data_IF_541446713664
#
_entry.id   IF_541446713664
#
_cell.length_a   1.000
_cell.length_b   1.000
_cell.length_c   1.000
_cell.angle_alpha   90.00
_cell.angle_beta   90.00
_cell.angle_gamma   90.00
#
_symmetry.space_group_name_H-M   'P 1'
#
loop_
_entity.id
_entity.type
_entity.pdbx_description
1 polymer ?
#
# COMPACT_ATOMS: atom_id res chain seq x y z
N UNK A 1 25.65 -106.45 -44.37
CA UNK A 1 25.04 -106.77 -43.14
C UNK A 1 24.33 -105.53 -43.20
N UNK A 2 23.07 -105.72 -42.62
CA UNK A 2 22.17 -105.05 -42.65
C UNK A 2 22.29 -104.01 -41.18
N UNK A 3 22.18 -102.78 -41.65
CA UNK A 3 21.67 -101.52 -40.52
C UNK A 3 19.97 -101.89 -40.18
N UNK A 4 19.83 -102.16 -38.88
CA UNK A 4 18.56 -102.13 -38.64
C UNK A 4 17.25 -101.06 -38.62
N UNK A 5 16.65 -101.52 -38.99
CA UNK A 5 15.03 -100.38 -38.91
C UNK A 5 15.04 -99.54 -37.87
N UNK A 6 14.90 -98.58 -37.35
CA UNK A 6 14.23 -98.25 -36.04
C UNK A 6 13.37 -98.38 -35.93
N UNK A 7 13.40 -99.70 -34.71
CA UNK A 7 11.84 -99.42 -33.67
C UNK A 7 11.80 -98.01 -33.16
N UNK A 8 11.10 -97.29 -33.38
CA UNK A 8 9.89 -96.69 -32.50
C UNK A 8 9.01 -95.46 -33.49
N UNK A 9 8.09 -96.28 -34.28
CA UNK A 9 7.33 -95.65 -34.42
C UNK A 9 5.94 -95.29 -33.37
N UNK A 10 6.50 -94.10 -32.75
CA UNK A 10 5.66 -93.69 -31.36
C UNK A 10 4.64 -92.99 -32.30
N UNK A 11 3.43 -93.56 -32.01
CA UNK A 11 1.89 -93.18 -32.53
C UNK A 11 2.00 -92.05 -31.80
N UNK A 12 1.73 -90.70 -32.63
CA UNK A 12 1.84 -89.68 -32.38
C UNK A 12 0.05 -89.79 -32.30
N UNK A 13 -0.88 -89.87 -31.57
CA UNK A 13 -2.24 -89.96 -30.78
C UNK A 13 -1.57 -87.96 -31.07
N UNK A 14 -2.70 -87.32 -31.50
CA UNK A 14 -2.60 -86.00 -31.21
C UNK A 14 -3.95 -85.95 -31.03
N UNK A 15 -3.92 -85.92 -29.75
CA UNK A 15 -4.71 -85.65 -28.75
C UNK A 15 -5.38 -83.92 -29.29
N UNK A 16 -6.21 -84.42 -29.70
CA UNK A 16 -7.29 -82.88 -30.40
C UNK A 16 -8.16 -83.08 -29.17
N UNK A 17 -7.96 -81.92 -27.59
CA UNK A 17 -8.66 -82.00 -26.59
C UNK A 17 -10.38 -81.21 -26.98
N UNK A 18 -10.60 -81.12 -27.75
CA UNK A 18 -11.69 -80.78 -28.54
C UNK A 18 -12.73 -81.99 -29.16
N UNK A 19 -12.12 -82.88 -29.75
CA UNK A 19 -13.02 -83.60 -30.72
C UNK A 19 -13.90 -84.33 -29.73
N UNK A 20 -14.41 -84.64 -28.47
CA UNK A 20 -15.14 -85.33 -28.00
C UNK A 20 -16.07 -84.28 -27.07
N UNK A 21 -16.25 -83.21 -26.89
CA UNK A 21 -16.86 -82.63 -26.60
C UNK A 21 -17.75 -81.76 -27.50
N UNK A 22 -18.18 -82.00 -28.79
CA UNK A 22 -18.63 -81.62 -29.79
C UNK A 22 -19.65 -82.72 -30.64
N UNK A 23 -19.21 -83.88 -30.02
CA UNK A 23 -19.97 -84.77 -30.32
C UNK A 23 -21.50 -85.44 -30.04
N UNK A 24 -21.84 -84.77 -28.51
CA UNK A 24 -23.17 -84.67 -28.05
C UNK A 24 -24.01 -83.19 -27.93
N UNK A 25 -23.27 -82.33 -28.81
CA UNK A 25 -23.99 -80.82 -29.02
C UNK A 25 -24.20 -80.72 -30.59
N UNK A 26 -25.62 -80.16 -30.69
CA UNK A 26 -26.16 -79.76 -32.06
C UNK A 26 -25.17 -78.83 -32.33
N UNK A 27 -24.75 -79.12 -33.65
CA UNK A 27 -23.83 -78.22 -34.10
C UNK A 27 -24.51 -76.65 -34.53
N UNK A 28 -26.27 -76.77 -34.45
CA UNK A 28 -26.84 -75.34 -34.60
C UNK A 28 -26.58 -74.75 -33.10
N UNK A 29 -26.44 -75.18 -32.09
CA UNK A 29 -26.21 -74.90 -30.84
C UNK A 29 -24.64 -74.19 -30.48
N UNK A 30 -24.19 -74.63 -30.87
CA UNK A 30 -22.56 -74.11 -31.06
C UNK A 30 -22.36 -72.97 -32.03
N UNK A 31 -23.17 -73.11 -33.08
CA UNK A 31 -22.85 -71.59 -33.66
C UNK A 31 -23.86 -71.02 -33.34
N UNK A 32 -24.96 -70.99 -32.36
CA UNK A 32 -25.35 -69.88 -31.83
C UNK A 32 -24.68 -69.23 -30.69
N UNK A 33 -23.85 -70.27 -30.06
CA UNK A 33 -22.58 -69.90 -29.00
C UNK A 33 -21.74 -69.01 -29.30
N UNK A 34 -21.39 -69.30 -30.83
CA UNK A 34 -20.23 -68.67 -31.10
C UNK A 34 -20.66 -67.07 -31.67
N UNK A 35 -22.22 -67.09 -32.77
CA UNK A 35 -22.82 -65.93 -32.36
C UNK A 35 -22.75 -65.08 -31.53
N UNK A 36 -23.42 -65.51 -30.00
CA UNK A 36 -23.85 -64.48 -28.92
C UNK A 36 -22.23 -63.95 -28.37
N UNK A 37 -21.55 -64.70 -28.90
CA UNK A 37 -19.62 -64.07 -28.40
C UNK A 37 -19.09 -63.01 -29.76
N UNK A 38 -19.78 -63.48 -30.76
CA UNK A 38 -19.25 -62.29 -31.80
C UNK A 38 -19.96 -61.08 -31.17
N UNK A 39 -21.22 -61.30 -31.58
CA UNK A 39 -22.39 -60.18 -31.17
C UNK A 39 -21.51 -59.47 -29.43
N UNK A 40 -21.08 -60.07 -28.16
CA UNK A 40 -21.08 -59.63 -26.95
C UNK A 40 -19.65 -59.25 -27.48
N UNK A 41 -18.52 -59.85 -28.19
CA UNK A 41 -17.17 -59.22 -28.18
C UNK A 41 -17.25 -57.71 -29.32
N UNK A 42 -18.40 -57.37 -30.14
CA UNK A 42 -18.67 -56.29 -30.96
C UNK A 42 -19.28 -55.05 -29.67
N UNK A 43 -20.03 -55.94 -29.23
CA UNK A 43 -20.67 -54.28 -27.56
C UNK A 43 -19.40 -54.11 -26.90
N UNK A 44 -19.01 -55.26 -26.57
CA UNK A 44 -17.68 -54.94 -25.82
C UNK A 44 -16.73 -54.46 -26.62
N UNK A 45 -16.36 -54.24 -27.46
CA UNK A 45 -15.35 -53.03 -28.19
C UNK A 45 -16.12 -51.63 -28.19
N UNK A 46 -17.59 -51.94 -29.48
CA UNK A 46 -18.22 -50.65 -28.91
C UNK A 46 -18.12 -49.74 -27.94
N UNK A 47 -18.43 -50.65 -26.65
CA UNK A 47 -18.25 -50.05 -25.04
C UNK A 47 -16.48 -49.29 -24.98
N UNK A 48 -15.66 -50.15 -25.16
CA UNK A 48 -14.57 -49.48 -24.70
C UNK A 48 -14.51 -48.47 -25.69
N UNK A 49 -14.66 -48.11 -27.08
CA UNK A 49 -14.24 -47.70 -28.34
C UNK A 49 -15.14 -45.73 -27.94
N UNK A 50 -15.96 -45.78 -26.77
CA UNK A 50 -17.02 -45.04 -26.45
C UNK A 50 -16.53 -44.67 -25.04
N UNK A 51 -15.85 -45.67 -24.28
CA UNK A 51 -15.15 -44.74 -23.35
C UNK A 51 -14.36 -43.60 -23.28
N UNK A 52 -14.45 -42.26 -23.11
CA UNK A 52 -13.74 -41.44 -22.59
C UNK A 52 -12.68 -41.34 -21.34
N UNK A 53 -11.84 -41.03 -21.36
CA UNK A 53 -11.30 -41.08 -20.32
C UNK A 53 -10.85 -39.46 -19.51
N UNK A 54 -11.50 -39.71 -18.58
CA UNK A 54 -11.39 -38.20 -17.93
C UNK A 54 -10.81 -38.10 -16.89
N UNK A 55 -9.97 -39.02 -16.38
CA UNK A 55 -9.30 -39.04 -15.17
C UNK A 55 -7.62 -38.13 -15.63
N UNK A 56 -7.45 -37.49 -16.42
CA UNK A 56 -6.01 -36.38 -17.36
C UNK A 56 -6.38 -34.77 -16.98
N UNK A 57 -7.46 -34.05 -16.43
CA UNK A 57 -7.69 -33.25 -16.10
C UNK A 57 -7.81 -31.94 -14.84
N UNK A 58 -7.16 -31.42 -14.25
CA UNK A 58 -7.63 -30.81 -13.50
C UNK A 58 -7.48 -29.24 -13.35
N UNK A 59 -8.51 -29.05 -12.65
CA UNK A 59 -8.82 -27.12 -12.45
C UNK A 59 -7.63 -26.59 -11.42
N UNK A 60 -6.83 -25.93 -12.10
CA UNK A 60 -5.99 -24.96 -11.43
C UNK A 60 -6.50 -23.60 -10.79
N UNK A 61 -6.29 -23.17 -10.07
CA UNK A 61 -6.67 -21.94 -9.57
C UNK A 61 -5.90 -21.37 -9.49
N UNK A 62 -5.66 -19.86 -9.75
CA UNK A 62 -4.77 -19.00 -9.60
C UNK A 62 -5.21 -17.54 -9.50
N UNK A 63 -4.52 -16.37 -8.84
CA UNK A 63 -5.06 -15.36 -8.26
C UNK A 63 -3.83 -14.19 -8.29
N UNK A 64 -3.66 -12.78 -7.91
CA UNK A 64 -2.47 -12.24 -8.13
C UNK A 64 -1.91 -11.78 -7.36
N UNK A 65 -2.38 -12.35 -6.27
CA UNK A 65 -1.63 -11.91 -4.85
C UNK A 65 -1.13 -13.35 -4.20
N UNK A 66 -1.32 -14.70 -5.22
CA UNK A 66 -0.91 -16.03 -4.27
C UNK A 66 -1.56 -17.28 -4.76
N UNK A 67 -0.65 -18.08 -5.05
CA UNK A 67 -0.81 -19.24 -5.55
C UNK A 67 -1.32 -20.79 -4.86
N UNK A 68 -1.82 -20.44 -3.53
CA UNK A 68 -1.61 -21.33 -2.38
C UNK A 68 -2.93 -21.16 -1.12
N UNK A 69 -3.52 -19.97 -1.41
CA UNK A 69 -4.64 -19.87 -0.43
C UNK A 69 -5.54 -20.28 -1.23
N UNK A 70 -6.62 -21.33 0.51
CA UNK A 70 -7.57 -22.14 0.44
C UNK A 70 -8.46 -21.49 0.35
N UNK A 71 -8.84 -20.02 0.44
CA UNK A 71 -9.83 -19.10 0.61
C UNK A 71 -9.31 -17.58 -0.27
N UNK A 72 -10.24 -16.99 -0.92
CA UNK A 72 -10.43 -16.01 -1.86
C UNK A 72 -11.36 -14.78 -1.39
N UNK A 73 -11.36 -13.64 -2.07
CA UNK A 73 -12.16 -12.49 -1.24
C UNK A 73 -13.32 -12.29 -2.66
N UNK A 74 -14.42 -11.85 -1.48
CA UNK A 74 -15.54 -11.36 -2.27
C UNK A 74 -15.34 -10.18 -3.23
N UNK A 75 -15.51 -10.40 -4.89
CA UNK A 75 -15.14 -9.01 -5.40
C UNK A 75 -13.60 -9.43 -6.29
N UNK A 76 -12.98 -10.70 -5.84
CA UNK A 76 -11.44 -10.74 -5.94
C UNK A 76 -11.69 -11.44 -7.50
N UNK A 77 -11.03 -11.09 -8.57
CA UNK A 77 -10.85 -11.87 -10.04
C UNK A 77 -9.83 -13.31 -9.99
N UNK A 78 -10.37 -14.25 -9.76
CA UNK A 78 -10.38 -15.68 -10.24
C UNK A 78 -9.89 -15.77 -11.14
N UNK A 79 -8.67 -16.52 -11.27
CA UNK A 79 -8.17 -17.39 -12.76
C UNK A 79 -8.47 -18.60 -12.60
N UNK A 80 -9.21 -19.12 -13.55
CA UNK A 80 -9.41 -20.86 -13.76
C UNK A 80 -9.09 -21.35 -14.78
N UNK A 81 -8.00 -22.17 -14.78
CA UNK A 81 -7.32 -23.01 -16.01
C UNK A 81 -7.30 -24.56 -16.05
N UNK A 82 -8.18 -24.67 -16.63
CA UNK A 82 -8.05 -25.89 -17.11
C UNK A 82 -6.67 -27.12 -17.44
N UNK A 83 -6.47 -27.67 -17.00
CA UNK A 83 -4.95 -28.34 -16.59
C UNK A 83 -5.12 -29.25 -17.81
N UNK A 84 -4.24 -29.72 -19.02
CA UNK A 84 -5.20 -31.19 -19.45
C UNK A 84 -3.72 -31.59 -19.88
N UNK A 85 -3.45 -32.64 -19.16
CA UNK A 85 -1.93 -33.41 -19.37
C UNK A 85 -2.13 -34.48 -20.78
N UNK A 86 -3.37 -34.30 -21.78
CA UNK A 86 -3.39 -35.36 -23.39
C UNK A 86 -3.58 -33.56 -24.18
N UNK A 87 -2.76 -33.38 -25.01
CA UNK A 87 -2.43 -32.52 -25.54
C UNK A 87 -3.48 -32.21 -27.10
N UNK A 88 -4.97 -32.88 -26.65
CA UNK A 88 -6.15 -32.61 -27.24
C UNK A 88 -7.07 -31.28 -26.40
N UNK A 89 -7.18 -30.59 -27.93
CA UNK A 89 -7.99 -29.79 -27.71
C UNK A 89 -9.44 -29.96 -27.49
N UNK A 90 -10.28 -29.52 -25.87
CA UNK A 90 -11.21 -29.56 -25.90
C UNK A 90 -12.29 -28.48 -25.64
N UNK A 91 -13.27 -28.90 -25.80
CA UNK A 91 -14.15 -27.47 -25.75
C UNK A 91 -14.62 -27.17 -24.33
N UNK A 92 -13.78 -26.52 -23.52
CA UNK A 92 -14.56 -26.69 -21.92
C UNK A 92 -15.47 -25.30 -21.74
N UNK A 93 -16.38 -25.77 -21.05
CA UNK A 93 -17.62 -24.98 -20.35
C UNK A 93 -17.12 -25.19 -18.83
N UNK A 94 -17.51 -23.95 -18.19
CA UNK A 94 -17.60 -23.53 -17.16
C UNK A 94 -18.77 -22.72 -16.08
N UNK A 95 -19.08 -23.58 -15.15
CA UNK A 95 -20.20 -23.66 -14.25
C UNK A 95 -20.03 -22.69 -12.74
N UNK A 96 -20.00 -22.07 -12.46
CA UNK A 96 -19.30 -21.54 -11.09
C UNK A 96 -20.03 -21.49 -9.79
N UNK A 97 -21.37 -21.77 -10.07
CA UNK A 97 -22.23 -22.65 -8.92
C UNK A 97 -22.42 -21.44 -8.08
N UNK A 98 -22.81 -19.92 -8.51
CA UNK A 98 -23.40 -18.52 -7.84
C UNK A 98 -24.03 -18.55 -9.22
N UNK A 99 -25.03 -18.85 -9.63
CA UNK A 99 -25.59 -18.29 -10.66
C UNK A 99 -25.58 -17.43 -11.90
N UNK A 100 -23.82 -16.99 -12.08
CA UNK A 100 -23.41 -16.21 -12.57
C UNK A 100 -23.66 -17.27 -14.55
N UNK A 101 -23.45 -16.50 -15.91
CA UNK A 101 -23.15 -17.16 -17.03
C UNK A 101 -22.32 -18.16 -17.31
N UNK A 102 -21.99 -19.31 -17.68
CA UNK A 102 -21.37 -20.04 -17.84
C UNK A 102 -20.29 -19.60 -18.81
N UNK A 103 -18.88 -19.40 -18.78
CA UNK A 103 -17.89 -19.20 -19.71
C UNK A 103 -17.31 -20.46 -20.29
N UNK A 104 -16.68 -20.27 -21.60
CA UNK A 104 -15.84 -21.34 -22.57
C UNK A 104 -14.94 -21.12 -22.84
N UNK A 105 -13.54 -22.11 -22.84
CA UNK A 105 -12.57 -21.70 -23.22
C UNK A 105 -11.84 -22.31 -22.23
N UNK A 106 -10.44 -22.52 -22.42
CA UNK A 106 -9.27 -23.37 -21.23
C UNK A 106 -9.12 -22.46 -19.93
N UNK A 107 -8.80 -21.11 -20.44
CA UNK A 107 -8.53 -19.95 -19.03
C UNK A 107 -9.79 -19.00 -19.40
N UNK A 108 -10.41 -19.29 -17.93
CA UNK A 108 -11.49 -17.59 -17.98
C UNK A 108 -11.01 -17.14 -16.42
N UNK A 109 -11.44 -16.06 -16.09
CA UNK A 109 -11.61 -15.13 -15.57
C UNK A 109 -13.00 -14.97 -14.10
N UNK A 110 -12.83 -15.43 -13.61
CA UNK A 110 -14.40 -15.13 -12.61
C UNK A 110 -14.35 -14.01 -11.16
N UNK A 111 -15.36 -13.63 -11.11
CA UNK A 111 -15.45 -12.92 -9.45
C UNK A 111 -16.78 -13.55 -8.81
N UNK A 112 -16.61 -13.58 -7.32
CA UNK A 112 -17.89 -13.88 -6.75
C UNK A 112 -17.97 -12.55 -5.70
N UNK A 113 -19.49 -12.33 -5.58
CA UNK A 113 -20.18 -11.47 -5.49
C UNK A 113 -20.66 -11.37 -3.50
N UNK A 114 -20.48 -12.33 -3.11
CA UNK A 114 -21.15 -13.12 -1.96
C UNK A 114 -20.16 -13.77 -1.62
N UNK A 115 -20.27 -14.44 0.05
CA UNK A 115 -19.00 -15.06 0.51
C UNK A 115 -20.06 -16.57 0.56
N UNK A 116 -18.86 -17.48 0.42
CA UNK A 116 -20.01 -18.56 0.19
C UNK A 116 -19.15 -19.55 0.37
N UNK A 117 -19.32 -20.93 -0.34
CA UNK A 117 -18.60 -22.02 -0.71
C UNK A 117 -18.82 -21.99 -2.20
N UNK A 118 -18.55 -22.17 -3.25
CA UNK A 118 -19.13 -22.43 -4.38
C UNK A 118 -18.48 -23.85 -5.12
N UNK A 119 -19.10 -24.60 -5.68
CA UNK A 119 -18.87 -25.17 -6.35
C UNK A 119 -18.97 -25.23 -8.03
N UNK A 120 -17.38 -25.32 -8.68
CA UNK A 120 -17.25 -24.91 -9.85
C UNK A 120 -17.17 -26.27 -10.02
N UNK A 121 -17.63 -26.31 -11.46
CA UNK A 121 -17.80 -26.82 -12.39
C UNK A 121 -17.30 -26.99 -13.86
N UNK A 122 -16.23 -27.74 -14.18
CA UNK A 122 -15.69 -27.72 -15.71
C UNK A 122 -16.34 -29.34 -16.25
N UNK A 123 -16.85 -28.76 -17.72
CA UNK A 123 -17.03 -29.89 -18.77
C UNK A 123 -16.79 -29.59 -19.64
N UNK A 124 -16.32 -31.33 -20.45
CA UNK A 124 -15.73 -30.84 -21.81
C UNK A 124 -16.35 -32.62 -22.24
N UNK A 125 -17.03 -32.67 -23.03
CA UNK A 125 -17.60 -33.69 -23.62
C UNK A 125 -18.88 -34.52 -22.70
N UNK A 126 -18.35 -35.21 -22.52
CA UNK A 126 -18.92 -36.71 -21.58
C UNK A 126 -17.93 -36.61 -20.25
N UNK A 127 -17.42 -35.64 -20.05
CA UNK A 127 -16.52 -35.30 -18.39
C UNK A 127 -16.56 -34.17 -17.74
N UNK A 128 -16.86 -34.70 -16.40
CA UNK A 128 -16.98 -33.68 -15.68
C UNK A 128 -16.16 -33.44 -14.39
N UNK A 129 -15.73 -32.18 -14.33
CA UNK A 129 -14.75 -32.07 -12.90
C UNK A 129 -15.59 -31.08 -12.26
N UNK A 130 -15.24 -31.36 -10.78
CA UNK A 130 -15.76 -30.51 -9.66
C UNK A 130 -14.53 -29.74 -8.70
N UNK A 131 -14.67 -27.92 -8.17
CA UNK A 131 -13.80 -28.14 -7.62
C UNK A 131 -14.59 -27.34 -6.56
N UNK A 132 -14.27 -27.11 -5.12
CA UNK A 132 -14.73 -26.31 -4.25
C UNK A 132 -13.84 -25.04 -4.16
N UNK A 133 -14.41 -23.72 -4.59
CA UNK A 133 -13.60 -22.96 -4.37
C UNK A 133 -14.88 -22.20 -2.97
N UNK A 134 -13.87 -21.05 -1.96
CA UNK A 134 -14.27 -20.94 -0.48
C UNK A 134 -14.35 -19.28 -0.75
N UNK A 135 -15.07 -18.50 -0.70
CA UNK A 135 -15.18 -17.18 -0.77
C UNK A 135 -15.16 -16.66 0.40
N UNK A 136 -14.73 -15.88 1.22
CA UNK A 136 -14.70 -15.13 2.34
C UNK A 136 -15.10 -13.61 2.17
N UNK A 137 -16.12 -13.44 2.95
CA UNK A 137 -15.89 -11.53 3.13
C UNK A 137 -14.21 -10.67 3.24
N UNK A 138 -13.74 -10.23 2.59
CA UNK A 138 -12.58 -9.37 3.65
C UNK A 138 -13.21 -9.79 4.68
N UNK A 139 -12.22 -9.76 5.50
CA UNK A 139 -11.78 -10.11 6.91
C UNK A 139 -11.65 -8.36 7.52
N UNK A 140 -12.65 -7.47 7.45
CA UNK A 140 -12.59 -6.02 8.21
C UNK A 140 -11.68 -6.96 9.02
N UNK A 141 -10.55 -6.68 9.69
CA UNK A 141 -9.67 -6.94 10.72
C UNK A 141 -10.22 -5.44 11.78
N UNK A 142 -11.37 -6.50 12.88
CA UNK A 142 -12.25 -5.42 13.63
C UNK A 142 -10.89 -5.80 14.51
N UNK A 143 -9.85 -5.88 14.30
CA UNK A 143 -8.45 -5.45 15.12
C UNK A 143 -8.14 -3.84 14.73
N UNK A 144 -9.16 -3.52 14.14
CA UNK A 144 -8.70 -1.83 13.53
C UNK A 144 -8.42 -0.87 14.92
N UNK A 145 -7.18 -1.01 15.35
CA UNK A 145 -7.02 0.01 15.76
C UNK A 145 -6.93 1.07 15.36
N UNK A 146 -7.67 2.24 15.11
CA UNK A 146 -8.11 3.49 14.75
C UNK A 146 -6.53 3.96 13.69
N UNK A 147 -6.70 4.33 12.32
CA UNK A 147 -5.90 4.60 12.15
C UNK A 147 -5.19 5.76 12.96
N UNK A 148 -3.98 5.94 12.98
CA UNK A 148 -3.29 6.25 14.08
C UNK A 148 -1.87 6.84 13.51
N UNK A 149 -2.12 7.94 13.01
CA UNK A 149 -1.19 9.00 12.33
C UNK A 149 -0.35 9.64 13.31
N UNK A 150 1.06 8.82 13.74
CA UNK A 150 1.57 9.06 14.73
C UNK A 150 2.13 10.77 14.77
N UNK A 151 2.52 11.75 15.13
CA UNK A 151 3.05 13.19 14.98
C UNK A 151 4.06 13.01 15.58
N UNK A 152 5.52 13.77 15.52
CA UNK A 152 6.94 13.75 16.09
C UNK A 152 6.79 15.07 16.43
N UNK A 153 6.78 15.93 17.78
CA UNK A 153 6.81 17.34 18.42
C UNK A 153 8.26 16.95 18.45
N UNK A 154 9.34 18.38 18.00
CA UNK A 154 10.26 18.65 18.12
C UNK A 154 10.85 20.00 17.11
N UNK A 155 12.13 20.53 17.35
CA UNK A 155 12.86 21.20 16.36
C UNK A 155 13.06 20.64 14.91
N UNK A 156 13.17 21.01 14.05
CA UNK A 156 13.24 20.70 12.60
C UNK A 156 14.54 21.55 12.41
N UNK A 157 15.05 22.31 13.70
CA UNK A 157 16.78 22.87 13.38
C UNK A 157 17.53 21.99 14.71
N UNK A 158 18.80 21.88 14.51
CA UNK A 158 19.74 21.94 15.63
C UNK A 158 21.04 22.15 15.53
N UNK A 159 21.71 22.35 16.33
CA UNK A 159 22.91 22.36 16.42
C UNK A 159 24.34 21.32 16.87
N UNK A 160 25.39 21.13 16.46
CA UNK A 160 25.70 20.06 16.94
C UNK A 160 26.62 20.48 17.84
N UNK A 161 27.03 19.59 19.40
CA UNK A 161 26.68 19.47 20.69
C UNK A 161 26.03 19.77 21.65
N UNK A 162 24.76 20.38 20.61
CA UNK A 162 23.62 20.42 22.14
C UNK A 162 22.55 19.31 21.86
N UNK A 163 21.88 18.67 23.03
CA UNK A 163 20.93 17.84 23.42
C UNK A 163 19.68 18.59 22.39
N UNK A 164 18.81 17.82 21.45
CA UNK A 164 17.48 18.20 21.43
C UNK A 164 16.49 17.17 21.56
N UNK A 165 15.71 17.23 22.12
CA UNK A 165 14.29 16.65 22.69
C UNK A 165 13.05 16.35 21.34
N UNK A 166 13.00 15.01 21.30
CA UNK A 166 11.36 14.81 20.43
C UNK A 166 10.33 14.07 21.13
N UNK A 167 9.09 14.43 21.00
CA UNK A 167 7.90 13.91 21.63
C UNK A 167 7.29 13.46 20.92
N UNK A 168 5.96 12.59 21.54
CA UNK A 168 5.47 11.74 20.66
C UNK A 168 3.88 12.45 21.87
N UNK A 169 3.25 12.92 21.40
CA UNK A 169 1.68 13.08 22.37
C UNK A 169 0.67 12.51 21.32
N UNK A 170 0.45 11.13 20.95
CA UNK A 170 -0.24 10.26 19.71
C UNK A 170 -1.49 9.39 21.41
N UNK A 171 -2.18 10.18 21.97
CA UNK A 171 -3.15 9.52 22.51
C UNK A 171 -3.68 7.99 22.54
N UNK A 172 -2.94 7.09 21.53
CA UNK A 172 -2.83 5.80 21.58
C UNK A 172 -1.99 4.98 21.21
N UNK A 173 -1.17 5.63 21.78
CA UNK A 173 0.50 5.55 21.57
C UNK A 173 0.34 4.36 22.91
N UNK A 174 0.99 3.16 23.05
CA UNK A 174 1.50 2.45 24.16
C UNK A 174 2.84 2.54 24.12
N UNK A 175 3.55 2.13 22.71
CA UNK A 175 4.90 1.78 22.73
C UNK A 175 5.36 2.53 21.63
N UNK A 176 6.95 2.88 21.51
CA UNK A 176 7.16 3.78 20.68
C UNK A 176 8.47 3.00 20.23
N UNK A 177 8.91 3.35 19.45
CA UNK A 177 10.43 2.99 18.80
C UNK A 177 10.73 4.34 17.79
N UNK A 178 12.06 4.57 18.45
CA UNK A 178 12.79 5.85 17.44
C UNK A 178 14.08 5.23 17.04
N UNK A 179 14.44 6.04 15.98
CA UNK A 179 15.63 5.41 14.90
C UNK A 179 15.87 6.73 13.96
N UNK A 180 17.68 6.81 14.38
CA UNK A 180 17.68 7.56 12.87
C UNK A 180 18.25 6.45 11.40
N UNK A 181 18.04 7.54 10.57
CA UNK A 181 18.10 6.46 8.83
C UNK A 181 19.49 6.65 9.09
N UNK A 182 20.24 6.30 9.63
CA UNK A 182 21.36 5.88 9.20
C UNK A 182 22.22 4.70 9.83
N UNK A 183 23.38 3.65 9.24
CA UNK A 183 23.74 2.75 9.86
C UNK A 183 23.78 2.66 11.15
N UNK A 184 23.39 1.33 11.37
CA UNK A 184 23.76 1.38 12.66
C UNK A 184 23.26 1.96 14.17
N UNK A 185 22.26 2.60 13.49
CA UNK A 185 21.68 3.72 14.60
C UNK A 185 20.91 2.91 15.70
N UNK A 186 20.79 3.11 17.15
CA UNK A 186 20.36 2.91 18.22
C UNK A 186 18.85 3.09 18.14
N UNK A 187 18.33 2.11 18.30
CA UNK A 187 16.43 2.37 18.99
C UNK A 187 16.23 2.73 20.28
N UNK A 188 15.58 3.81 20.43
CA UNK A 188 14.96 4.30 21.65
C UNK A 188 13.38 4.01 21.79
N UNK A 189 13.40 4.12 23.19
CA UNK A 189 11.76 3.49 23.40
C UNK A 189 11.17 4.80 24.31
N UNK A 190 10.08 4.78 24.67
CA UNK A 190 9.42 6.00 25.48
C UNK A 190 8.75 6.72 24.50
N UNK A 191 7.90 7.91 25.07
CA UNK A 191 7.16 8.88 24.64
C UNK A 191 8.37 9.67 24.15
N UNK A 192 9.48 10.06 24.61
CA UNK A 192 10.33 11.08 24.62
C UNK A 192 11.61 10.52 24.56
N UNK A 193 12.34 11.14 23.39
CA UNK A 193 13.78 11.14 23.37
C UNK A 193 14.70 12.43 23.06
N UNK A 194 15.53 11.95 23.45
CA UNK A 194 16.90 13.55 23.46
C UNK A 194 17.84 12.44 22.47
N UNK A 195 18.21 13.52 21.77
CA UNK A 195 19.57 13.56 20.98
C UNK A 195 20.67 14.63 20.93
N UNK A 196 21.59 14.35 21.00
CA UNK A 196 22.93 15.25 20.76
C UNK A 196 23.69 14.59 19.59
N UNK A 197 23.37 15.41 18.60
CA UNK A 197 24.22 15.16 17.66
C UNK A 197 25.47 16.00 16.83
N UNK A 198 26.61 14.92 17.18
CA UNK A 198 27.92 15.63 17.05
C UNK A 198 28.38 15.80 15.62
N UNK A 199 28.48 16.29 14.58
CA UNK A 199 28.44 16.46 13.26
C UNK A 199 27.27 16.87 12.70
N UNK A 200 27.71 18.13 12.27
CA UNK A 200 26.25 19.40 11.24
C UNK A 200 25.78 18.57 9.81
N UNK A 201 25.14 18.71 9.36
CA UNK A 201 24.42 17.78 7.99
C UNK A 201 22.55 17.57 8.72
N UNK A 202 22.18 16.80 7.54
CA UNK A 202 20.84 16.14 7.42
C UNK A 202 20.49 15.02 8.22
N UNK A 203 19.42 14.80 9.59
CA UNK A 203 18.98 13.83 9.80
C UNK A 203 18.12 13.56 9.48
N UNK A 204 17.25 12.12 9.62
CA UNK A 204 16.05 11.76 9.36
C UNK A 204 15.67 10.93 10.17
N UNK A 205 14.69 11.66 11.02
CA UNK A 205 14.41 10.63 12.47
C UNK A 205 13.35 9.81 12.07
N UNK A 206 13.00 8.57 12.79
CA UNK A 206 11.79 7.49 12.16
C UNK A 206 10.89 7.36 13.57
N UNK A 207 9.72 7.87 13.56
CA UNK A 207 8.93 6.69 14.74
C UNK A 207 8.00 6.25 14.33
N UNK A 208 8.10 4.56 15.12
CA UNK A 208 6.80 3.47 14.69
C UNK A 208 6.60 3.69 16.25
N UNK A 209 4.96 3.97 16.24
CA UNK A 209 4.56 3.30 17.37
C UNK A 209 3.50 1.92 17.35
N UNK A 210 3.71 1.44 18.24
CA UNK A 210 2.71 0.23 18.73
C UNK A 210 3.04 -0.82 17.82
N UNK A 211 4.71 -0.98 17.34
CA UNK A 211 5.27 -1.98 16.69
C UNK A 211 3.90 -1.80 14.54
N UNK A 212 3.67 -0.91 14.53
CA UNK A 212 3.30 -0.55 13.26
C UNK A 212 3.92 0.24 12.25
N UNK A 213 4.73 -0.28 11.37
CA UNK A 213 5.58 -0.23 10.52
C UNK A 213 5.02 0.54 9.29
N UNK A 214 3.29 0.08 8.88
CA UNK A 214 2.60 0.91 7.75
C UNK A 214 2.85 2.30 8.10
N UNK A 215 2.49 2.80 8.79
CA UNK A 215 2.39 4.25 9.65
C UNK A 215 3.61 4.61 10.38
N UNK A 216 4.65 4.49 9.84
CA UNK A 216 5.78 4.97 9.90
C UNK A 216 5.97 6.62 9.79
N UNK A 217 6.20 7.39 10.77
CA UNK A 217 6.08 8.85 10.20
C UNK A 217 8.26 9.40 10.78
N UNK A 218 8.06 10.14 9.74
CA UNK A 218 9.49 10.58 9.28
C UNK A 218 10.12 12.11 9.33
N UNK A 219 10.89 12.39 10.49
CA UNK A 219 11.09 13.59 10.55
C UNK A 219 12.54 14.41 10.16
N UNK A 220 12.35 14.96 8.91
CA UNK A 220 13.70 15.53 9.08
C UNK A 220 14.62 16.73 9.84
N UNK A 221 15.50 17.35 9.99
CA UNK A 221 16.50 17.79 10.89
C UNK A 221 17.55 17.98 10.19
N UNK A 222 17.73 19.03 10.36
CA UNK A 222 18.70 20.49 9.78
C UNK A 222 19.76 20.47 10.63
N UNK A 223 21.13 19.61 10.88
CA UNK A 223 21.98 20.30 11.93
C UNK A 223 23.28 21.43 11.85
N UNK A 224 23.31 22.12 11.97
CA UNK A 224 24.47 23.35 12.13
C UNK A 224 25.01 23.16 12.93
N UNK A 225 26.42 23.74 12.52
CA UNK A 225 28.10 23.79 12.89
C UNK A 225 27.41 24.29 14.38
N UNK A 226 28.30 23.82 15.81
CA UNK A 226 28.12 24.03 16.73
C UNK A 226 28.86 25.69 16.79
N UNK A 227 28.32 26.76 17.49
CA UNK A 227 28.22 28.17 17.66
C UNK A 227 29.89 28.56 18.27
N UNK A 228 31.01 28.70 17.45
CA UNK A 228 32.22 29.36 18.03
C UNK A 228 31.86 29.71 19.18
N UNK A 229 32.63 29.03 20.01
CA UNK A 229 32.58 29.60 21.45
C UNK A 229 33.12 31.29 21.46
N UNK A 230 32.15 32.08 21.71
CA UNK A 230 32.34 33.24 21.97
C UNK A 230 34.31 33.09 22.63
N UNK A 231 34.90 33.52 22.53
CA UNK A 231 36.50 33.63 23.18
C UNK A 231 36.48 34.42 24.57
N UNK A 232 36.78 33.43 25.38
CA UNK A 232 36.62 33.81 27.38
C UNK A 232 37.09 35.05 27.01
N UNK A 233 36.00 35.79 27.55
CA UNK A 233 36.79 37.28 28.41
C UNK A 233 37.86 37.11 29.03
N UNK A 234 39.09 37.43 28.04
CA UNK A 234 40.38 37.54 29.17
C UNK A 234 40.05 38.60 30.55
N UNK A 235 40.33 38.35 31.99
CA UNK A 235 40.19 38.97 32.94
C UNK A 235 40.05 40.49 32.73
N UNK A 236 39.75 41.59 32.68
CA UNK A 236 39.64 42.83 32.14
C UNK A 236 40.63 43.18 33.30
N UNK A 237 41.82 44.14 32.47
CA UNK A 237 42.58 45.29 32.87
C UNK A 237 41.80 46.22 33.74
N UNK A 238 42.27 46.26 35.45
CA UNK A 238 41.79 46.62 36.26
C UNK A 238 41.18 48.61 35.23
N UNK A 239 40.07 48.59 34.88
CA UNK A 239 39.39 50.22 34.62
C UNK A 239 39.61 51.07 36.12
N UNK A 240 40.67 51.98 36.09
CA UNK A 240 40.66 53.31 36.25
C UNK A 240 39.97 53.87 36.38
N UNK A 241 38.92 54.10 37.61
CA UNK A 241 37.37 54.97 37.24
C UNK A 241 37.91 56.33 36.95
N UNK A 242 37.50 56.85 35.89
CA UNK A 242 38.12 58.22 35.44
C UNK A 242 37.03 59.16 36.28
N UNK A 243 37.01 60.10 36.91
CA UNK A 243 36.47 61.06 37.60
C UNK A 243 34.92 61.07 38.03
N UNK A 244 34.06 60.84 38.24
CA UNK A 244 32.53 61.16 37.77
C UNK A 244 32.54 62.27 37.99
N UNK A 245 31.86 62.58 36.17
CA UNK A 245 31.53 64.15 36.51
C UNK A 245 29.77 63.82 36.83
N UNK A 246 29.48 64.87 37.16
CA UNK A 246 27.75 65.42 37.78
C UNK A 246 26.89 64.47 36.75
N UNK A 247 26.24 63.33 36.89
CA UNK A 247 25.23 63.32 36.16
C UNK A 247 24.41 64.28 35.72
N UNK A 248 24.33 64.60 34.46
CA UNK A 248 23.65 65.16 33.49
C UNK A 248 22.41 64.25 33.69
N UNK A 249 20.84 65.22 33.88
CA UNK A 249 19.93 64.49 33.77
C UNK A 249 19.60 63.42 33.34
N UNK A 250 19.38 62.56 33.60
CA UNK A 250 19.10 60.89 32.38
C UNK A 250 18.57 61.63 31.17
N UNK A 251 18.27 61.80 30.09
CA UNK A 251 16.93 61.64 29.39
C UNK A 251 16.19 60.68 29.39
N UNK A 252 14.95 60.92 29.48
CA UNK A 252 13.61 59.92 29.95
C UNK A 252 13.80 59.27 28.68
N UNK A 253 13.29 57.87 29.33
CA UNK A 253 13.39 56.10 28.62
C UNK A 253 12.98 57.02 26.97
N UNK A 254 14.15 56.47 26.28
CA UNK A 254 13.53 56.89 24.95
C UNK A 254 12.26 55.56 24.85
N UNK A 255 10.96 55.68 25.01
CA UNK A 255 10.20 54.89 24.53
C UNK A 255 10.43 54.10 23.47
N UNK A 256 10.57 52.48 23.92
CA UNK A 256 10.33 51.11 22.87
C UNK A 256 9.71 51.56 21.19
N UNK A 257 10.12 52.39 20.55
CA UNK A 257 9.53 52.29 18.98
C UNK A 257 8.64 51.00 18.98
N UNK A 258 7.35 51.74 18.99
CA UNK A 258 6.15 50.38 18.71
C UNK A 258 6.29 49.46 17.58
N UNK A 259 6.88 48.41 17.70
CA UNK A 259 6.62 47.24 16.83
C UNK A 259 5.73 48.02 15.68
N UNK A 260 5.99 48.70 14.02
CA UNK A 260 5.28 48.57 13.79
C UNK A 260 3.77 47.95 13.58
N UNK A 261 2.72 48.65 13.73
CA UNK A 261 1.68 48.16 13.48
C UNK A 261 0.71 48.07 12.61
N UNK A 262 1.08 47.04 11.79
CA UNK A 262 0.56 46.84 10.01
C UNK A 262 -0.51 47.06 10.14
N UNK A 263 -1.57 48.25 9.43
CA UNK A 263 -2.74 48.22 9.37
C UNK A 263 -3.25 47.43 8.53
N UNK A 264 -4.46 46.83 8.48
CA UNK A 264 -5.17 45.74 7.25
C UNK A 264 -5.30 45.97 6.21
N UNK A 265 -5.22 47.71 5.35
CA UNK A 265 -5.22 48.29 4.42
C UNK A 265 -3.65 47.84 3.84
N UNK A 266 -2.74 48.26 5.22
CA UNK A 266 -1.58 48.12 4.64
C UNK A 266 -1.15 46.75 3.85
N UNK A 267 -1.54 46.01 5.22
CA UNK A 267 -0.94 44.26 4.75
C UNK A 267 -1.48 43.87 3.84
N UNK A 268 -2.57 44.05 3.24
CA UNK A 268 -3.62 44.14 2.04
C UNK A 268 -2.73 44.49 1.17
N UNK A 269 -2.35 45.62 0.87
CA UNK A 269 -1.70 46.08 -0.10
C UNK A 269 -0.21 45.60 -0.52
N UNK A 270 0.17 44.66 0.62
CA UNK A 270 1.80 44.24 0.62
C UNK A 270 1.39 42.83 0.14
N UNK A 271 -0.06 42.36 0.32
CA UNK A 271 -0.50 40.96 -0.32
C UNK A 271 -0.53 41.29 -1.80
N UNK A 272 -1.23 42.31 -2.12
CA UNK A 272 -1.22 42.44 -3.42
C UNK A 272 0.43 42.69 -4.34
N UNK A 273 1.36 43.16 -3.62
CA UNK A 273 2.66 42.42 -4.11
C UNK A 273 3.16 41.48 -4.37
N UNK A 274 2.46 40.16 -4.06
CA UNK A 274 2.97 38.86 -4.12
C UNK A 274 2.16 38.67 -5.16
N UNK A 275 0.85 39.02 -5.75
CA UNK A 275 0.37 38.96 -6.85
C UNK A 275 0.92 39.26 -8.17
N UNK A 276 2.22 40.41 -7.73
CA UNK A 276 2.54 40.87 -8.85
C UNK A 276 4.52 40.45 -8.98
N UNK A 277 4.92 39.55 -7.86
CA UNK A 277 5.73 38.94 -8.25
C UNK A 277 6.95 39.87 -7.26
N UNK A 278 6.34 41.07 -6.63
CA UNK A 278 7.31 41.97 -6.04
C UNK A 278 7.64 41.63 -4.18
N UNK A 279 6.62 40.79 -4.03
CA UNK A 279 7.34 39.85 -2.71
C UNK A 279 6.92 38.94 -2.15
N UNK A 280 7.72 37.98 -1.39
CA UNK A 280 7.49 36.78 -0.76
C UNK A 280 7.01 36.61 0.17
N UNK A 281 6.48 35.18 0.87
CA UNK A 281 6.23 35.69 2.29
C UNK A 281 7.29 35.63 3.23
N UNK A 282 8.38 35.78 3.34
CA UNK A 282 9.58 35.76 4.06
C UNK A 282 9.20 37.18 3.91
N UNK A 283 9.01 38.29 3.08
CA UNK A 283 8.53 39.22 3.29
C UNK A 283 7.80 40.36 4.85
N UNK A 284 6.88 39.12 5.24
CA UNK A 284 6.18 39.57 5.96
C UNK A 284 6.48 38.54 7.22
N UNK A 285 7.57 37.88 7.58
CA UNK A 285 8.16 37.56 8.69
C UNK A 285 8.17 38.04 9.89
N UNK A 286 8.53 39.54 10.17
CA UNK A 286 8.75 40.79 10.81
C UNK A 286 7.53 40.97 11.45
N UNK A 287 6.10 40.85 10.69
CA UNK A 287 4.68 40.93 11.30
C UNK A 287 4.17 39.95 11.69
N UNK A 288 4.43 39.04 11.43
CA UNK A 288 4.02 37.62 11.77
C UNK A 288 5.19 37.13 12.97
N UNK A 289 5.98 37.88 13.41
CA UNK A 289 6.71 37.38 14.58
C UNK A 289 8.02 35.77 14.09
N UNK A 290 8.30 35.96 12.87
CA UNK A 290 8.94 34.66 11.73
C UNK A 290 8.11 33.62 11.90
N UNK A 291 6.78 33.50 12.11
CA UNK A 291 5.62 32.60 12.34
C UNK A 291 5.13 32.45 10.36
N UNK A 292 5.81 32.05 9.93
CA UNK A 292 4.95 31.88 8.36
C UNK A 292 4.31 30.79 8.54
N UNK A 293 4.10 30.01 9.07
CA UNK A 293 2.69 28.93 9.41
C UNK A 293 1.59 29.50 9.92
N UNK A 294 1.47 31.13 10.14
CA UNK A 294 0.20 31.80 10.60
C UNK A 294 -1.15 31.39 9.89
N UNK A 295 -2.01 30.95 10.82
CA UNK A 295 -3.59 30.63 10.04
C UNK A 295 -4.14 31.73 9.09
N UNK A 296 -4.48 31.38 8.10
CA UNK A 296 -4.76 32.17 7.45
C UNK A 296 -6.70 31.72 6.97
N UNK A 297 -7.92 32.62 7.48
CA UNK A 297 -9.31 31.85 6.66
C UNK A 297 -9.35 32.57 5.50
N UNK A 298 -9.85 31.63 4.97
CA UNK A 298 -10.09 32.33 3.26
C UNK A 298 -11.58 32.63 3.05
N UNK A 299 -12.26 33.81 2.76
CA UNK A 299 -14.09 33.77 2.28
C UNK A 299 -14.09 33.21 3.85
N UNK A 300 -14.48 33.34 4.96
CA UNK A 300 -14.86 32.65 6.16
C UNK A 300 -14.90 31.36 6.60
N UNK A 301 -14.89 30.34 5.60
CA UNK A 301 -14.87 28.67 6.09
C UNK A 301 -13.30 27.99 5.74
N UNK A 302 -12.95 28.52 4.63
CA UNK A 302 -11.56 27.76 3.97
C UNK A 302 -9.99 27.89 5.12
N UNK A 303 -9.45 27.01 5.22
CA UNK A 303 -8.58 27.63 6.01
C UNK A 303 -6.84 26.80 5.13
N UNK A 304 -5.73 28.18 5.33
CA UNK A 304 -4.34 27.64 4.67
C UNK A 304 -3.69 28.33 5.69
N UNK A 305 -2.20 27.62 5.99
CA UNK A 305 -1.18 28.59 6.42
C UNK A 305 -1.03 29.59 5.47
N UNK A 306 0.11 30.81 6.26
CA UNK A 306 0.45 32.06 5.47
C UNK A 306 1.20 32.22 4.07
N UNK A 307 2.49 30.86 4.40
CA UNK A 307 3.37 30.56 3.52
C UNK A 307 3.01 29.93 2.05
N UNK A 308 1.79 29.06 2.41
CA UNK A 308 0.89 28.08 1.35
C UNK A 308 0.22 28.94 0.71
N UNK A 309 -0.71 29.66 1.36
CA UNK A 309 -1.50 30.71 0.33
C UNK A 309 -0.37 31.84 -0.32
N UNK A 310 0.30 32.13 -0.13
CA UNK A 310 1.31 33.23 -0.20
C UNK A 310 2.06 32.39 -1.92
N UNK A 311 1.77 30.77 -1.73
CA UNK A 311 2.82 30.42 -2.88
C UNK A 311 1.38 30.50 -4.01
N UNK A 312 0.18 29.96 -3.34
CA UNK A 312 -0.77 29.97 -4.33
C UNK A 312 -1.01 31.16 -5.41
N UNK A 313 -0.80 32.65 -4.30
CA UNK A 313 -1.09 33.96 -5.12
C UNK A 313 -0.33 34.20 -5.77
N UNK A 314 0.93 34.05 -5.94
CA UNK A 314 2.41 34.11 -6.22
C UNK A 314 1.88 34.23 -8.17
N UNK A 315 2.43 35.58 -8.42
CA UNK A 315 1.84 35.96 -9.96
C UNK A 315 0.83 36.34 -10.56
N UNK A 316 -0.18 35.72 -9.44
CA UNK A 316 -1.52 35.27 -9.69
C UNK A 316 -2.15 36.94 -10.25
N UNK A 317 -1.95 37.83 -11.40
CA UNK A 317 -2.41 39.02 -11.29
C UNK A 317 -3.73 39.04 -11.41
N UNK A 318 -4.64 38.06 -11.63
CA UNK A 318 -6.18 38.40 -11.70
C UNK A 318 -7.30 37.94 -10.36
N UNK A 319 -6.12 37.49 -9.78
CA UNK A 319 -6.14 37.01 -8.35
C UNK A 319 -6.66 38.72 -7.35
N UNK A 320 -8.39 39.15 -7.12
CA UNK A 320 -8.41 40.25 -6.40
C UNK A 320 -8.95 40.09 -5.30
N UNK A 321 -7.99 40.31 -4.12
CA UNK A 321 -7.89 40.53 -2.70
C UNK A 321 -9.04 41.33 -2.36
N UNK A 322 -10.31 41.44 -1.78
CA UNK A 322 -11.24 42.27 -1.42
C UNK A 322 -11.06 42.76 -0.10
N UNK A 323 -10.86 42.36 1.05
CA UNK A 323 -10.51 42.28 2.16
C UNK A 323 -9.71 41.56 2.78
N UNK A 324 -9.11 42.20 4.07
CA UNK A 324 -8.06 41.32 4.64
C UNK A 324 -8.30 42.11 6.25
N UNK A 325 -8.33 40.90 7.12
CA UNK A 325 -8.67 41.60 8.56
C UNK A 325 -7.56 40.73 9.25
N UNK A 326 -6.76 41.79 10.32
CA UNK A 326 -5.98 41.08 11.07
C UNK A 326 -5.93 40.92 12.44
N UNK A 327 -6.03 39.50 12.78
CA UNK A 327 -5.50 39.29 14.09
C UNK A 327 -4.60 39.45 15.05
N UNK A 328 -4.31 40.00 15.62
CA UNK A 328 -3.24 40.83 16.64
C UNK A 328 -3.05 39.80 18.23
N UNK A 329 -1.48 39.70 18.51
CA UNK A 329 -1.61 39.13 20.12
C UNK A 329 -0.66 40.31 20.77
N UNK A 330 -0.96 40.29 21.74
CA UNK A 330 -0.98 41.05 23.26
C UNK A 330 0.88 42.03 22.29
N UNK A 331 1.72 41.26 21.99
CA UNK A 331 2.69 41.65 21.41
C UNK A 331 2.69 42.16 20.30
N UNK A 332 1.54 42.65 19.61
CA UNK A 332 1.25 43.19 18.17
C UNK A 332 1.45 42.63 16.78
N UNK A 333 2.08 40.87 16.87
CA UNK A 333 2.55 40.03 16.38
C UNK A 333 1.01 39.37 15.51
N UNK A 334 1.13 39.31 14.06
CA UNK A 334 0.07 39.07 13.42
C UNK A 334 -0.20 37.47 13.92
N UNK A 335 -1.28 37.20 14.54
CA UNK A 335 -1.34 35.30 14.91
C UNK A 335 -2.63 34.59 14.12
N UNK A 336 -3.42 35.72 13.48
CA UNK A 336 -4.35 34.81 12.53
C UNK A 336 -4.50 36.08 11.79
N UNK A 337 -4.95 35.50 10.27
CA UNK A 337 -4.86 36.61 9.09
C UNK A 337 -6.41 35.59 8.45
N UNK A 338 -7.79 36.86 8.12
CA UNK A 338 -9.18 36.48 7.40
C UNK A 338 -8.71 37.22 5.99
N UNK A 339 -9.19 36.54 5.06
CA UNK A 339 -9.10 37.30 3.28
C UNK A 339 -10.32 36.44 2.92
N UNK A 340 -10.85 38.04 1.99
CA UNK A 340 -12.06 38.21 1.44
C UNK A 340 -11.01 37.98 0.19
N UNK A 341 -11.79 37.32 -1.08
CA UNK A 341 -11.59 37.60 -2.47
C UNK A 341 -12.55 37.34 -3.69
N UNK A 342 -12.23 37.69 -4.31
CA UNK A 342 -13.68 37.86 -5.39
C UNK A 342 -13.63 36.16 -6.27
N UNK A 343 -14.24 35.16 -5.71
CA UNK A 343 -14.47 34.07 -6.73
C UNK A 343 -14.94 33.74 -7.81
N UNK A 344 -15.34 35.10 -8.27
CA UNK A 344 -16.05 34.96 -9.83
C UNK A 344 -15.10 34.80 -10.76
N UNK A 345 -13.94 35.41 -10.55
CA UNK A 345 -12.58 35.30 -11.09
C UNK A 345 -12.10 34.42 -10.94
N UNK A 346 -12.03 32.92 -10.69
CA UNK A 346 -11.27 31.99 -10.40
C UNK A 346 -11.77 30.92 -11.15
N UNK A 347 -12.88 31.25 -11.74
CA UNK A 347 -13.57 29.77 -12.60
C UNK A 347 -12.64 29.10 -13.17
N UNK A 348 -11.39 28.84 -13.53
CA UNK A 348 -10.60 28.42 -14.01
C UNK A 348 -9.25 27.81 -13.85
N UNK A 349 -8.94 27.64 -12.93
CA UNK A 349 -8.28 26.62 -12.29
C UNK A 349 -8.25 25.76 -11.08
N UNK A 350 -8.80 24.75 -11.11
CA UNK A 350 -8.67 24.19 -9.97
C UNK A 350 -8.07 22.37 -11.09
#
# INVERSE_FOLDING_TARGET
MAPRKPENERKVNSFRPFGKIASHVDPMVLWTFFALFLISGVLLAFQLDTKEDCSNTDIILSHVQNTNSKAYLVGEVITFNAANHDKKTNNYTWEFGDSSNKATGQQVYHSFNKAGSYMVTLSSGKCSWTKEVLVTMPVENTGGKPDIFPVIEGPSEAFAGRPVTFTNKTSSATQWSWRLLQDNAAVHAGATVTYTFSSPGERTLSLIINGDSAHMVLKHITVFPARPAAPEHTPDVPFNPEPVQPKAPEPPPVAEKPKPSISDDEFKYLLTQVTTKQKTAADFAQYLCNNLGTKVVLNGNDQDNFEHFCSRIYGKKKFKIERVNLTKDANGCVNGILIMYDRKKLLGIF
#
